data_IF_596351555443
#
_entry.id   IF_596351555443
#
_cell.length_a   1.000
_cell.length_b   1.000
_cell.length_c   1.000
_cell.angle_alpha   90.00
_cell.angle_beta   90.00
_cell.angle_gamma   90.00
#
_symmetry.space_group_name_H-M   'P 1'
#
loop_
_entity.id
_entity.type
_entity.pdbx_description
1 polymer ?
#
# COMPACT_ATOMS: atom_id res chain seq x y z
N UNK A 1 10.10 3.08 26.30
CA UNK A 1 9.00 3.34 26.28
C UNK A 1 8.60 4.40 24.95
N UNK A 2 9.10 3.65 24.18
CA UNK A 2 8.95 4.64 22.62
C UNK A 2 7.69 4.28 21.93
N UNK A 3 6.79 5.78 22.27
CA UNK A 3 5.60 5.23 21.84
C UNK A 3 5.21 5.08 20.00
N UNK A 4 4.48 4.44 20.34
CA UNK A 4 3.85 4.23 18.16
C UNK A 4 3.99 5.40 17.89
N UNK A 5 4.64 6.34 16.92
CA UNK A 5 4.64 7.03 15.69
C UNK A 5 3.79 6.47 14.97
N UNK A 6 2.30 7.23 14.21
CA UNK A 6 1.50 6.76 12.70
C UNK A 6 3.04 7.16 11.81
N UNK A 7 3.22 5.60 11.61
CA UNK A 7 4.04 5.90 9.89
C UNK A 7 3.70 6.63 8.71
N UNK A 8 2.36 6.68 8.90
CA UNK A 8 1.56 7.64 7.53
C UNK A 8 1.03 9.10 8.18
N UNK A 9 0.96 10.27 7.06
CA UNK A 9 0.87 11.93 7.79
C UNK A 9 -0.24 11.82 7.85
N UNK A 10 -0.85 12.44 8.57
CA UNK A 10 -2.36 12.70 8.95
C UNK A 10 -3.32 13.69 7.99
N UNK A 11 -3.03 13.25 6.07
CA UNK A 11 -3.86 13.40 5.22
C UNK A 11 -4.57 12.49 4.88
N UNK A 12 -5.84 13.20 4.39
CA UNK A 12 -6.87 12.11 4.16
C UNK A 12 -6.58 11.08 2.72
N UNK A 13 -5.67 12.14 1.80
CA UNK A 13 -5.28 11.41 0.73
C UNK A 13 -3.58 10.51 1.10
N UNK A 14 -3.37 9.53 0.81
CA UNK A 14 -2.07 8.76 0.86
C UNK A 14 -1.06 9.36 -0.15
N UNK A 15 0.46 9.98 0.77
CA UNK A 15 1.66 10.52 -0.48
C UNK A 15 2.05 9.38 -0.60
N UNK A 16 3.62 9.65 -1.75
CA UNK A 16 4.09 8.61 -1.87
C UNK A 16 5.42 8.09 -0.89
N UNK A 17 5.18 9.21 -0.32
CA UNK A 17 6.28 8.66 0.96
C UNK A 17 5.48 7.14 1.71
N UNK A 18 4.15 7.49 2.41
CA UNK A 18 3.77 6.76 2.81
C UNK A 18 3.52 4.99 1.84
N UNK A 19 3.59 4.64 0.72
CA UNK A 19 3.39 3.69 0.25
C UNK A 19 4.61 3.33 0.11
N UNK A 20 5.70 4.10 -0.28
CA UNK A 20 7.14 3.86 -0.41
C UNK A 20 7.41 3.30 1.78
N UNK A 21 7.17 3.24 2.44
CA UNK A 21 7.12 3.06 3.78
C UNK A 21 6.62 1.45 4.00
N UNK A 22 5.06 1.67 3.23
CA UNK A 22 4.37 0.49 3.25
C UNK A 22 4.81 -0.75 2.34
N UNK A 23 5.24 -0.45 1.19
CA UNK A 23 6.15 -1.15 0.34
C UNK A 23 7.12 -2.32 1.38
N UNK A 24 7.56 -1.55 2.17
CA UNK A 24 9.17 -2.02 3.08
C UNK A 24 8.67 -3.07 4.27
N UNK A 25 6.77 -3.21 4.38
CA UNK A 25 6.85 -3.70 5.19
C UNK A 25 5.79 -5.06 4.99
N UNK A 26 5.08 -5.11 3.34
CA UNK A 26 4.08 -5.65 2.89
C UNK A 26 5.28 -6.81 2.77
N UNK A 27 4.41 -8.47 2.78
CA UNK A 27 5.31 -9.59 2.62
C UNK A 27 4.80 -10.43 1.91
N UNK A 28 4.51 -11.50 1.89
CA UNK A 28 3.60 -12.49 0.89
C UNK A 28 1.98 -11.68 -0.15
N UNK A 29 1.74 -11.12 1.21
CA UNK A 29 -0.24 -10.62 1.08
C UNK A 29 0.01 -9.38 -0.06
N UNK A 30 1.28 -8.93 -0.29
CA UNK A 30 1.51 -7.79 -1.18
C UNK A 30 0.44 -7.60 -2.71
N UNK A 31 0.23 -9.24 -3.03
CA UNK A 31 -0.01 -9.27 -4.84
C UNK A 31 -1.88 -9.21 -4.39
N UNK A 32 -2.66 -9.50 -2.77
CA UNK A 32 -3.94 -9.77 -2.79
C UNK A 32 -3.93 -8.20 -2.27
N UNK A 33 -3.46 -7.14 -1.77
CA UNK A 33 -4.15 -5.88 -1.18
C UNK A 33 -3.59 -5.29 -2.47
N UNK A 34 -2.61 -5.56 -3.77
CA UNK A 34 -3.26 -5.08 -4.91
C UNK A 34 -4.34 -5.56 -5.77
N UNK A 35 -4.65 -6.43 -5.54
CA UNK A 35 -6.04 -6.65 -6.59
C UNK A 35 -6.83 -6.33 -5.57
N UNK A 36 -7.21 -6.55 -4.00
CA UNK A 36 -8.86 -5.65 -3.57
C UNK A 36 -8.67 -4.38 -3.46
N UNK A 37 -6.96 -3.11 -4.03
CA UNK A 37 -6.88 -2.01 -4.41
C UNK A 37 -7.30 -1.89 -5.83
N UNK A 38 -8.05 -2.91 -6.78
CA UNK A 38 -8.53 -2.51 -7.80
C UNK A 38 -7.15 -2.82 -9.03
N UNK A 39 -6.17 -3.23 -8.85
CA UNK A 39 -5.03 -3.02 -9.78
C UNK A 39 -4.65 -4.65 -10.28
N UNK A 40 -5.10 -4.45 -11.46
CA UNK A 40 -5.45 -5.88 -12.19
C UNK A 40 -4.34 -7.06 -12.32
N UNK A 41 -4.09 -8.16 -12.28
CA UNK A 41 -3.43 -9.47 -12.27
C UNK A 41 -2.19 -8.77 -13.47
N UNK A 42 -2.56 -8.78 -14.86
CA UNK A 42 -1.62 -8.22 -15.51
C UNK A 42 -0.72 -7.46 -15.39
N UNK A 43 -1.27 -6.16 -14.65
CA UNK A 43 -0.37 -4.99 -14.02
C UNK A 43 0.79 -5.34 -13.11
N UNK A 44 0.26 -6.15 -12.37
CA UNK A 44 0.58 -6.57 -10.87
C UNK A 44 1.89 -7.87 -11.56
N UNK A 45 1.74 -8.43 -12.61
CA UNK A 45 2.54 -9.48 -13.08
C UNK A 45 3.83 -8.59 -14.04
N UNK A 46 3.12 -7.62 -14.56
CA UNK A 46 4.23 -6.81 -15.72
C UNK A 46 4.76 -5.79 -14.72
N UNK A 47 4.79 -5.39 -13.43
CA UNK A 47 5.72 -4.54 -12.52
C UNK A 47 6.54 -5.10 -11.66
N UNK A 48 5.94 -7.09 -11.41
CA UNK A 48 7.43 -7.43 -10.99
C UNK A 48 7.92 -8.38 -11.95
N UNK A 49 7.71 -8.50 -13.37
CA UNK A 49 8.86 -8.72 -14.20
C UNK A 49 9.76 -7.73 -14.44
N UNK A 50 9.60 -6.41 -14.35
CA UNK A 50 9.73 -5.13 -14.30
C UNK A 50 11.09 -4.76 -13.38
N UNK A 51 10.44 -5.10 -11.92
CA UNK A 51 11.36 -5.20 -10.71
C UNK A 51 11.77 -6.50 -9.85
N UNK A 52 12.35 -7.72 -11.01
CA UNK A 52 12.78 -9.13 -10.36
C UNK A 52 13.67 -9.03 -8.94
N UNK A 53 14.85 -8.23 -9.64
CA UNK A 53 15.52 -7.68 -8.16
C UNK A 53 15.31 -7.20 -7.31
N UNK A 54 14.15 -6.42 -6.95
CA UNK A 54 13.66 -5.09 -6.24
C UNK A 54 12.14 -5.89 -5.88
N UNK A 55 11.52 -6.62 -5.31
CA UNK A 55 10.92 -6.86 -4.50
C UNK A 55 10.04 -5.59 -4.09
N UNK A 56 10.54 -4.89 -3.20
CA UNK A 56 9.79 -3.64 -2.86
C UNK A 56 9.48 -2.90 -3.43
N UNK A 57 10.58 -2.66 -4.49
CA UNK A 57 10.31 -1.47 -5.82
C UNK A 57 8.62 -1.79 -6.57
N UNK A 58 8.83 -3.53 -6.91
CA UNK A 58 8.03 -3.85 -7.50
C UNK A 58 6.60 -3.48 -6.22
N UNK A 59 6.50 -3.32 -5.71
CA UNK A 59 5.09 -3.63 -4.54
C UNK A 59 4.96 -2.24 -4.78
N UNK A 60 6.13 -0.93 -4.47
CA UNK A 60 5.62 0.19 -4.64
C UNK A 60 4.91 0.61 -5.65
N UNK A 61 5.39 0.51 -6.37
CA UNK A 61 5.10 0.65 -8.02
C UNK A 61 3.72 0.06 -7.94
N UNK A 62 2.81 -1.35 -7.61
CA UNK A 62 1.49 -1.67 -7.74
C UNK A 62 1.08 -0.33 -6.75
N UNK A 63 1.74 0.12 -6.11
CA UNK A 63 0.81 1.23 -5.18
C UNK A 63 1.03 2.51 -5.85
N UNK A 64 1.81 2.86 -6.25
CA UNK A 64 1.68 4.03 -7.02
C UNK A 64 0.62 3.77 -7.69
N UNK A 65 0.47 2.37 -8.88
CA UNK A 65 -0.73 2.30 -9.79
C UNK A 65 -1.79 2.81 -9.09
N UNK A 66 -2.49 1.86 -7.98
CA UNK A 66 -3.34 2.03 -7.45
C UNK A 66 -3.70 3.58 -7.37
N UNK A 67 -2.82 4.40 -6.41
CA UNK A 67 -2.76 5.64 -6.31
C UNK A 67 -3.38 6.68 -7.77
N UNK A 68 -2.77 6.02 -8.23
CA UNK A 68 -2.83 6.84 -9.84
C UNK A 68 -4.14 6.76 -10.27
N UNK A 69 -4.84 5.69 -10.32
CA UNK A 69 -5.98 5.31 -10.97
C UNK A 69 -7.16 5.69 -9.69
N UNK A 70 -6.79 5.50 -8.76
CA UNK A 70 -8.02 6.77 -7.76
C UNK A 70 -7.82 7.91 -7.86
N UNK A 71 -6.44 8.58 -8.12
CA UNK A 71 -6.73 10.17 -7.59
C UNK A 71 -7.00 10.07 -6.51
N UNK A 72 -8.07 11.08 -6.29
CA UNK A 72 -8.18 11.65 -4.61
C UNK A 72 -9.04 10.83 -4.14
N UNK A 73 -9.37 9.88 -4.73
CA UNK A 73 -10.07 8.67 -3.73
C UNK A 73 -8.73 7.74 -3.40
N UNK A 74 -7.50 8.18 -3.59
CA UNK A 74 -6.73 7.36 -3.13
C UNK A 74 -6.51 7.08 -1.22
N UNK A 75 -7.44 7.29 -0.73
CA UNK A 75 -7.12 7.75 0.52
C UNK A 75 -6.80 6.76 2.02
N UNK A 76 -6.15 6.95 3.21
CA UNK A 76 -5.18 6.55 3.85
C UNK A 76 -6.82 5.51 4.42
N UNK A 77 -7.66 6.17 4.62
CA UNK A 77 -8.83 4.66 4.57
C UNK A 77 -9.38 3.37 4.17
N UNK A 78 -9.63 4.11 2.83
CA UNK A 78 -8.91 2.84 1.64
C UNK A 78 -8.27 2.18 2.05
N UNK A 79 -6.79 2.15 1.99
CA UNK A 79 -5.86 1.65 1.96
C UNK A 79 -6.06 0.61 3.74
N UNK A 80 -6.57 1.33 4.63
CA UNK A 80 -6.33 0.70 5.97
C UNK A 80 -7.73 -0.54 6.01
N UNK A 81 -8.60 0.09 5.21
CA UNK A 81 -9.55 -1.09 4.84
C UNK A 81 -8.97 -2.56 4.20
N UNK A 82 -8.12 -2.17 3.22
CA UNK A 82 -7.86 -3.51 1.95
C UNK A 82 -6.90 -4.04 3.44
N UNK A 83 -6.18 -3.23 4.36
CA UNK A 83 -5.23 -4.07 5.03
C UNK A 83 -5.22 -4.24 6.01
N UNK A 84 -7.00 -4.49 6.73
CA UNK A 84 -7.26 -5.58 7.68
C UNK A 84 -7.80 -6.55 7.04
N UNK A 85 -8.61 -6.84 5.35
CA UNK A 85 -8.89 -7.35 5.10
C UNK A 85 -8.34 -8.37 4.59
N UNK A 86 -7.08 -8.16 4.49
CA UNK A 86 -5.60 -8.80 3.87
C UNK A 86 -5.13 -9.51 5.37
N UNK A 87 -5.91 -8.99 6.28
CA UNK A 87 -5.33 -9.87 7.63
C UNK A 87 -3.49 -8.80 8.24
N UNK A 88 -3.45 -7.79 7.82
CA UNK A 88 -2.44 -6.88 8.18
C UNK A 88 -2.72 -5.30 9.05
N UNK A 89 -3.80 -5.70 10.01
CA UNK A 89 -4.16 -5.42 11.01
C UNK A 89 -3.19 -4.30 11.89
N UNK A 90 -1.98 -4.71 11.55
CA UNK A 90 -1.10 -3.97 12.40
C UNK A 90 -0.56 -3.03 11.56
N UNK A 91 -0.64 -3.14 9.94
CA UNK A 91 -0.52 -2.11 9.17
C UNK A 91 -1.51 -1.13 9.48
N UNK A 92 -2.63 -1.57 9.45
CA UNK A 92 -3.96 -0.65 9.04
C UNK A 92 -4.28 0.27 10.17
N UNK A 93 -3.46 -0.22 11.84
CA UNK A 93 -3.88 0.84 13.18
C UNK A 93 -2.56 1.92 12.76
N UNK A 94 -1.56 1.59 12.04
CA UNK A 94 -0.22 2.52 11.61
C UNK A 94 -0.86 3.83 11.09
N UNK A 95 -1.64 3.74 10.31
CA UNK A 95 -2.59 4.33 8.94
C UNK A 95 -3.27 5.67 9.90
N UNK A 96 -2.99 6.70 9.49
CA UNK A 96 -4.07 7.94 10.17
C UNK A 96 -5.60 7.97 10.11
N UNK A 97 -6.39 7.56 11.01
CA UNK A 97 -7.50 7.54 10.90
C UNK A 97 -8.13 8.60 10.41
N UNK A 98 -8.59 8.52 9.13
CA UNK A 98 -9.70 10.23 8.85
C UNK A 98 -10.33 10.78 10.32
#
# INVERSE_FOLDING_TARGET
MSGNQPILGRNDTVTDEDLKELSGLLTDEWRNVGRALGVDEATIQRLLAQNVMNHREAIHQVLLKWKKDKGGDATNGVLAQVLREEGRTDLAEQMPSA
#
